data_IF_960280662451
#
_entry.id   IF_960280662451
#
_cell.length_a   1.000
_cell.length_b   1.000
_cell.length_c   1.000
_cell.angle_alpha   90.00
_cell.angle_beta   90.00
_cell.angle_gamma   90.00
#
_symmetry.space_group_name_H-M   'P 1'
#
loop_
_entity.id
_entity.type
_entity.pdbx_description
1 polymer ?
#
# COMPACT_ATOMS: atom_id res chain seq x y z
N UNK A 1 29.19 11.48 5.66
CA UNK A 1 27.73 11.42 6.56
C UNK A 1 27.39 9.83 5.69
N UNK A 2 28.23 9.37 6.90
CA UNK A 2 27.57 7.70 6.48
C UNK A 2 25.93 7.27 6.18
N UNK A 3 25.48 7.41 5.17
CA UNK A 3 24.32 6.51 5.32
C UNK A 3 24.13 5.37 5.83
N UNK A 4 23.44 4.54 7.10
CA UNK A 4 23.69 3.34 7.40
C UNK A 4 22.44 2.88 6.48
N UNK A 5 22.86 1.95 5.85
CA UNK A 5 21.90 1.37 4.47
C UNK A 5 20.81 0.52 5.78
N UNK A 6 19.83 1.24 5.87
CA UNK A 6 18.55 0.26 6.10
C UNK A 6 18.40 -1.15 5.59
N UNK A 7 18.52 -1.47 6.49
CA UNK A 7 18.13 -3.38 6.10
C UNK A 7 16.32 -3.37 6.10
N UNK A 8 15.89 -4.82 5.44
CA UNK A 8 14.81 -5.04 6.01
C UNK A 8 14.47 -5.29 7.24
N UNK A 9 15.42 -6.01 7.78
CA UNK A 9 15.58 -6.21 9.33
C UNK A 9 15.20 -5.09 10.52
N UNK A 10 16.21 -3.85 10.19
CA UNK A 10 15.92 -2.72 10.77
C UNK A 10 14.24 -2.48 10.33
N UNK A 11 13.85 -2.41 9.40
CA UNK A 11 12.72 -1.69 8.57
C UNK A 11 11.58 -2.56 9.49
N UNK A 12 11.43 -3.93 9.71
CA UNK A 12 10.65 -4.77 10.32
C UNK A 12 10.54 -4.41 11.88
N UNK A 13 11.77 -4.29 12.91
CA UNK A 13 12.01 -3.99 13.65
C UNK A 13 11.25 -3.11 14.10
N UNK A 14 11.62 -1.79 13.93
CA UNK A 14 10.99 -0.28 13.60
C UNK A 14 9.32 -0.42 13.67
N UNK A 15 9.11 -0.96 12.25
CA UNK A 15 7.49 -0.88 12.24
C UNK A 15 6.75 -1.68 13.55
N UNK A 16 7.58 -2.98 14.17
CA UNK A 16 6.87 -3.34 14.94
C UNK A 16 6.73 -2.64 16.34
N UNK A 17 8.15 -1.88 16.46
CA UNK A 17 8.33 -1.05 17.69
C UNK A 17 7.37 0.09 17.83
N UNK A 18 7.68 1.43 16.50
CA UNK A 18 6.84 2.14 16.61
C UNK A 18 5.67 2.07 15.52
N UNK A 19 4.61 1.46 15.53
CA UNK A 19 3.20 1.42 15.24
C UNK A 19 2.67 3.28 15.21
N UNK A 20 2.37 3.54 14.13
CA UNK A 20 1.85 4.77 13.58
C UNK A 20 0.80 5.35 14.48
N UNK A 21 -0.12 5.95 15.58
CA UNK A 21 -0.83 6.02 16.14
C UNK A 21 -2.33 5.97 14.63
N UNK A 22 -3.42 5.78 15.31
CA UNK A 22 -4.49 6.32 14.62
C UNK A 22 -5.13 7.42 15.28
N UNK A 23 -4.33 8.85 14.63
CA UNK A 23 -4.95 9.58 15.09
C UNK A 23 -5.99 10.72 13.96
N UNK A 24 -6.49 9.99 13.32
CA UNK A 24 -7.60 10.95 11.95
C UNK A 24 -8.96 10.73 12.07
N UNK A 25 -9.67 11.53 12.41
CA UNK A 25 -10.97 11.24 11.80
C UNK A 25 -11.27 11.50 10.53
N UNK A 26 -11.24 10.32 9.74
CA UNK A 26 -11.44 10.37 7.93
C UNK A 26 -12.83 10.94 7.92
N UNK A 27 -13.27 11.55 6.98
CA UNK A 27 -14.31 12.22 6.55
C UNK A 27 -14.78 11.34 5.38
N UNK A 28 -14.32 10.58 4.42
CA UNK A 28 -14.83 9.68 3.46
C UNK A 28 -15.34 8.99 3.74
N UNK A 29 -16.46 8.34 2.85
CA UNK A 29 -17.11 7.22 3.10
C UNK A 29 -17.04 6.15 2.37
N UNK A 30 -16.38 6.49 1.22
CA UNK A 30 -16.14 5.16 0.02
C UNK A 30 -14.62 4.75 0.42
N UNK A 31 -14.62 3.18 0.68
CA UNK A 31 -13.08 2.92 0.65
C UNK A 31 -12.33 2.30 -0.25
N UNK A 32 -11.28 3.05 -0.19
CA UNK A 32 -10.23 2.04 -1.39
C UNK A 32 -9.04 1.54 -0.50
N UNK A 33 -8.16 0.87 -0.77
CA UNK A 33 -7.17 -0.12 -0.47
C UNK A 33 -5.90 0.03 -1.28
N UNK A 34 -4.56 0.71 -0.71
CA UNK A 34 -3.73 0.16 -1.81
C UNK A 34 -2.03 -1.04 -0.77
N UNK A 35 -1.72 -1.65 -1.64
CA UNK A 35 -0.71 -2.19 -1.04
C UNK A 35 0.89 -1.25 -1.03
N UNK A 36 1.98 -1.60 0.02
CA UNK A 36 2.75 -1.02 -0.28
C UNK A 36 3.39 -1.88 0.04
N UNK A 37 3.98 -2.49 -0.91
CA UNK A 37 5.15 -3.10 -1.34
C UNK A 37 6.57 -2.80 -1.07
N UNK A 38 7.24 -3.49 -0.36
CA UNK A 38 8.38 -3.79 0.22
C UNK A 38 9.13 -4.40 -0.18
N UNK A 39 9.78 -4.73 -1.53
CA UNK A 39 10.63 -5.32 -2.25
C UNK A 39 11.65 -5.77 -1.11
N UNK A 40 12.05 -7.18 -1.01
CA UNK A 40 13.37 -7.70 -0.53
C UNK A 40 14.36 -7.91 -1.18
N UNK A 41 15.65 -7.21 -1.01
CA UNK A 41 16.58 -7.27 -1.29
C UNK A 41 17.57 -6.40 -0.44
N UNK A 42 18.70 -6.67 -0.29
CA UNK A 42 19.42 -6.15 0.19
C UNK A 42 19.90 -4.70 1.19
N UNK A 43 19.35 -3.89 -0.16
CA UNK A 43 18.80 -2.63 0.20
C UNK A 43 17.41 -2.52 -0.21
N UNK A 44 16.26 -2.71 0.85
CA UNK A 44 15.16 -2.57 0.52
C UNK A 44 13.97 -1.69 -0.49
N UNK A 45 13.24 -1.80 -1.40
CA UNK A 45 12.74 -0.66 -2.29
C UNK A 45 11.14 -1.02 -1.97
N UNK A 46 10.84 0.11 -2.75
CA UNK A 46 9.45 -0.06 -2.93
C UNK A 46 9.03 0.31 -4.24
N UNK A 47 7.93 -1.15 -4.58
CA UNK A 47 7.13 -0.89 -5.76
C UNK A 47 6.62 0.24 -6.02
N UNK A 48 6.21 1.09 -7.17
CA UNK A 48 5.51 1.73 -7.66
C UNK A 48 4.84 1.65 -8.71
N UNK A 49 3.75 2.33 -8.52
CA UNK A 49 2.89 1.75 -10.43
C UNK A 49 3.48 3.42 -11.08
N UNK A 50 3.30 3.56 -12.42
CA UNK A 50 2.79 4.48 -13.21
C UNK A 50 1.65 4.71 -13.71
N UNK A 51 0.62 5.04 -13.72
CA UNK A 51 -0.68 5.08 -14.43
C UNK A 51 -0.89 5.23 -15.84
N UNK A 52 -1.21 4.38 -16.50
CA UNK A 52 -1.46 5.14 -17.96
C UNK A 52 -1.47 6.30 -18.41
N UNK A 53 -0.64 7.26 -19.26
CA UNK A 53 -1.14 8.24 -19.29
C UNK A 53 -2.18 8.34 -20.54
N UNK A 54 -3.19 7.53 -20.81
CA UNK A 54 -4.08 7.13 -21.37
C UNK A 54 -5.60 7.18 -20.63
N UNK A 55 -5.54 6.94 -19.35
CA UNK A 55 -6.48 7.01 -18.43
C UNK A 55 -7.06 8.40 -18.42
N UNK A 56 -8.82 8.31 -18.06
CA UNK A 56 -9.60 9.89 -17.77
C UNK A 56 -9.17 10.43 -16.55
N UNK A 57 -8.63 9.85 -15.51
CA UNK A 57 -8.74 10.51 -13.93
C UNK A 57 -6.77 9.99 -13.82
N UNK A 58 -6.16 11.22 -12.95
CA UNK A 58 -4.65 10.40 -12.72
C UNK A 58 -4.23 9.56 -13.66
N UNK A 59 -3.81 10.25 -14.82
CA UNK A 59 -2.95 9.86 -15.77
C UNK A 59 -1.41 10.08 -15.59
N UNK A 60 -0.69 9.17 -15.81
CA UNK A 60 0.99 9.66 -14.99
C UNK A 60 1.16 9.44 -14.41
N UNK A 61 0.50 9.57 -12.78
CA UNK A 61 0.68 9.57 -11.86
C UNK A 61 1.39 7.91 -11.13
N UNK A 62 2.34 8.89 -10.00
CA UNK A 62 2.98 7.54 -9.26
C UNK A 62 2.12 7.23 -8.32
N UNK A 63 1.82 5.95 -8.04
CA UNK A 63 0.99 5.58 -7.25
C UNK A 63 1.36 4.22 -6.84
N UNK A 64 0.78 3.69 -5.39
CA UNK A 64 0.79 2.55 -4.63
C UNK A 64 -0.08 1.59 -5.67
N UNK A 65 0.22 -0.28 -6.05
CA UNK A 65 -1.19 -0.58 -6.52
C UNK A 65 -2.40 -0.36 -5.20
N UNK A 66 -3.41 -0.35 -5.82
CA UNK A 66 -4.89 -0.27 -5.34
C UNK A 66 -5.66 0.18 -5.91
N UNK A 67 -6.89 0.57 -5.54
CA UNK A 67 -8.45 0.66 -5.60
C UNK A 67 -9.39 0.46 -4.72
N UNK A 68 -10.54 0.82 -5.34
CA UNK A 68 -12.20 0.72 -4.32
C UNK A 68 -12.11 -0.61 -3.70
N UNK A 69 -12.79 -0.53 -2.47
CA UNK A 69 -13.17 -2.03 -2.05
C UNK A 69 -14.20 -2.17 -2.70
N UNK A 70 -14.27 -3.42 -3.15
CA UNK A 70 -15.66 -4.51 -3.72
C UNK A 70 -16.03 -5.11 -2.63
N UNK A 71 -17.83 -4.85 -2.75
CA UNK A 71 -18.56 -5.94 -2.12
C UNK A 71 -18.51 -7.25 -2.06
N UNK A 72 -17.87 -7.57 -3.13
CA UNK A 72 -17.15 -9.51 -2.76
C UNK A 72 -15.69 -9.25 -2.12
N UNK A 73 -14.90 -8.17 -1.85
CA UNK A 73 -13.66 -8.17 -1.16
C UNK A 73 -14.09 -8.86 0.69
N UNK A 74 -13.09 -9.77 0.71
CA UNK A 74 -13.67 -10.20 2.14
C UNK A 74 -12.97 -9.10 3.04
N UNK A 75 -12.13 -8.56 3.19
CA UNK A 75 -11.32 -7.20 3.77
C UNK A 75 -10.76 -5.86 3.03
N UNK A 76 -10.33 -4.96 3.51
CA UNK A 76 -9.66 -3.87 2.87
C UNK A 76 -8.15 -4.77 2.41
N UNK A 77 -7.91 -5.56 3.26
CA UNK A 77 -6.42 -6.47 2.55
C UNK A 77 -6.99 -7.26 1.78
N UNK A 78 -7.47 -7.80 1.13
CA UNK A 78 -8.41 -8.54 0.04
C UNK A 78 -8.17 -7.72 -0.62
N UNK A 79 -9.22 -6.61 -0.52
CA UNK A 79 -8.72 -5.55 -2.04
C UNK A 79 -7.85 -4.80 -2.59
N UNK A 80 -6.93 -4.68 -1.60
CA UNK A 80 -5.49 -4.25 -1.89
C UNK A 80 -4.63 -5.42 -2.32
N UNK A 81 -4.76 -6.56 -2.05
CA UNK A 81 -4.15 -7.41 -2.63
C UNK A 81 -4.60 -7.93 -4.03
N UNK A 82 -5.79 -7.84 -4.38
CA UNK A 82 -6.39 -8.22 -5.52
C UNK A 82 -6.13 -7.47 -6.57
N UNK A 83 -6.18 -6.14 -6.27
CA UNK A 83 -5.86 -5.15 -6.93
C UNK A 83 -4.35 -4.73 -7.53
N UNK A 84 -3.24 -5.24 -6.46
CA UNK A 84 -2.26 -5.94 -7.03
C UNK A 84 -1.78 -6.71 -7.71
N UNK A 85 -2.93 -7.73 -7.67
CA UNK A 85 -2.73 -9.08 -8.62
C UNK A 85 -3.28 -8.09 -10.23
N UNK A 86 -4.15 -7.62 -9.74
CA UNK A 86 -4.78 -7.02 -11.32
C UNK A 86 -3.52 -6.03 -11.72
N UNK A 87 -2.95 -4.97 -11.22
CA UNK A 87 -2.69 -4.02 -11.94
C UNK A 87 -1.19 -4.60 -12.45
N UNK A 88 -0.68 -5.17 -11.47
CA UNK A 88 0.96 -6.01 -11.67
C UNK A 88 1.39 -7.07 -11.25
N UNK A 89 0.25 -8.19 -11.40
CA UNK A 89 0.60 -9.40 -11.64
C UNK A 89 0.91 -9.98 -10.12
N UNK A 90 1.47 -9.08 -8.89
CA UNK A 90 1.53 -9.73 -7.62
C UNK A 90 0.43 -11.08 -7.11
N UNK A 91 0.69 -11.92 -7.08
CA UNK A 91 -0.51 -13.22 -6.40
C UNK A 91 -0.55 -12.81 -5.12
N UNK A 92 -1.47 -12.99 -4.27
CA UNK A 92 -1.87 -12.53 -2.98
C UNK A 92 -0.97 -13.73 -1.94
N UNK A 93 -0.76 -14.90 -2.73
CA UNK A 93 0.82 -15.73 -1.89
C UNK A 93 1.83 -15.57 -1.66
N UNK A 94 2.22 -14.28 -2.64
CA UNK A 94 3.63 -13.99 -2.84
C UNK A 94 3.77 -13.04 -2.16
N UNK A 95 2.98 -12.42 -1.06
CA UNK A 95 2.77 -11.01 -0.01
C UNK A 95 3.13 -11.26 1.15
N UNK A 96 3.84 -10.64 1.78
CA UNK A 96 3.71 -11.62 3.52
C UNK A 96 2.84 -10.03 4.03
N UNK A 97 1.69 -10.19 4.51
CA UNK A 97 1.13 -8.86 5.17
C UNK A 97 1.99 -9.20 6.22
N UNK A 98 2.39 -7.33 6.73
CA UNK A 98 2.87 -7.60 8.39
C UNK A 98 2.03 -6.41 8.56
N UNK A 99 1.56 -5.19 8.29
CA UNK A 99 0.68 -4.50 8.97
C UNK A 99 -0.56 -3.63 8.04
N UNK A 100 -1.29 -2.87 8.76
CA UNK A 100 -2.10 -2.01 8.01
C UNK A 100 -1.95 -1.05 8.67
N UNK A 101 -1.49 0.68 7.72
CA UNK A 101 -1.55 1.48 8.20
C UNK A 101 -3.08 2.67 8.71
N UNK A 102 -3.23 3.43 9.90
CA UNK A 102 -4.29 4.27 9.56
C UNK A 102 -4.32 4.83 8.16
N UNK A 103 -5.95 5.12 8.19
CA UNK A 103 -6.77 5.23 6.45
C UNK A 103 -5.93 6.80 6.32
N UNK A 104 -5.83 7.51 5.40
CA UNK A 104 -5.95 8.73 4.56
C UNK A 104 -6.70 8.91 3.38
N UNK A 105 -7.55 10.42 4.07
CA UNK A 105 -8.56 10.68 2.83
C UNK A 105 -7.87 11.54 1.41
N UNK A 106 -8.23 10.71 0.64
CA UNK A 106 -8.20 11.24 -0.63
C UNK A 106 -8.90 12.59 -1.56
N UNK A 107 -7.81 13.51 -2.17
CA UNK A 107 -8.62 14.60 -3.02
C UNK A 107 -10.05 14.04 -3.45
N UNK A 108 -10.35 12.70 -4.10
CA UNK A 108 -10.73 11.79 -5.05
C UNK A 108 -12.28 11.68 -4.21
N UNK A 109 -12.22 11.58 -2.95
CA UNK A 109 -13.59 11.32 -1.91
C UNK A 109 -13.27 9.51 -1.43
N UNK A 110 -12.36 9.11 -1.20
CA UNK A 110 -11.77 7.95 -0.93
C UNK A 110 -11.33 7.78 0.77
N UNK A 111 -11.37 7.50 1.24
CA UNK A 111 -10.85 6.33 2.79
C UNK A 111 -9.83 5.68 1.82
N UNK A 112 -8.29 5.93 2.16
CA UNK A 112 -7.54 5.01 1.79
C UNK A 112 -6.97 4.46 3.01
N UNK A 113 -6.98 2.57 2.64
CA UNK A 113 -6.26 2.36 3.77
C UNK A 113 -5.16 1.72 3.10
N UNK A 114 -4.02 2.08 3.91
CA UNK A 114 -2.11 1.10 3.40
C UNK A 114 -2.38 -0.16 3.99
N UNK A 115 -1.93 -1.10 3.37
CA UNK A 115 -1.79 -2.22 3.50
C UNK A 115 -0.41 -2.82 3.46
N UNK A 116 0.61 -2.69 4.01
CA UNK A 116 2.02 -3.06 3.88
C UNK A 116 2.48 -4.42 4.24
N UNK A 117 3.02 -4.97 2.61
CA UNK A 117 3.30 -6.08 2.43
C UNK A 117 4.75 -6.00 2.46
N UNK A 118 5.14 -6.95 2.37
CA UNK A 118 6.82 -8.22 1.55
C UNK A 118 6.81 -8.76 0.59
N UNK A 119 7.24 -8.50 -0.35
CA UNK A 119 7.23 -9.34 -1.41
C UNK A 119 8.93 -9.27 -1.90
#
# INVERSE_FOLDING_TARGET
MEYRSLTLDDFLSRFQLLRPQINRETLNHRQAAVLIPIVRRPQPGLLLTQRSIHLRKHAGQVAFPGGAVDDTDASVIAAALREAEEEVAIPPSAVEVIGVLPPVDSVTGYQVTPVVGII
#
